data_IF_061177213007
#
_entry.id   IF_061177213007
#
_cell.length_a   1.000
_cell.length_b   1.000
_cell.length_c   1.000
_cell.angle_alpha   90.00
_cell.angle_beta   90.00
_cell.angle_gamma   90.00
#
_symmetry.space_group_name_H-M   'P 1'
#
loop_
_entity.id
_entity.type
_entity.pdbx_description
1 polymer ?
#
# COMPACT_ATOMS: atom_id res chain seq x y z
N UNK A 1 1.93 -1.81 9.41
CA UNK A 1 2.89 -1.08 8.43
C UNK A 1 2.37 -1.75 6.96
N UNK A 2 1.49 -1.01 5.87
CA UNK A 2 0.87 -1.32 4.67
C UNK A 2 2.14 -0.62 3.68
N UNK A 3 2.06 -1.52 2.62
CA UNK A 3 2.54 -1.59 0.91
C UNK A 3 1.51 -0.87 0.34
N UNK A 4 1.77 -0.11 -0.38
CA UNK A 4 0.91 0.05 -2.02
C UNK A 4 1.77 0.57 -2.92
N UNK A 5 2.28 -0.35 -3.95
CA UNK A 5 2.91 -0.30 -5.24
C UNK A 5 1.52 -0.08 -6.38
N UNK A 6 2.04 1.17 -6.80
CA UNK A 6 1.69 1.53 -8.22
C UNK A 6 2.38 1.32 -9.28
N UNK A 7 1.73 0.40 -10.05
CA UNK A 7 2.39 0.16 -11.53
C UNK A 7 2.26 0.45 -12.37
N UNK A 8 2.89 1.17 -13.63
CA UNK A 8 2.80 1.70 -14.88
C UNK A 8 3.83 1.66 -15.85
N UNK A 9 3.30 1.33 -17.06
CA UNK A 9 3.95 0.98 -18.24
C UNK A 9 3.91 1.70 -19.37
N UNK A 10 4.37 2.63 -20.35
CA UNK A 10 4.52 3.47 -21.17
C UNK A 10 3.79 4.43 -21.16
N UNK A 11 3.92 5.38 -19.70
CA UNK A 11 2.86 5.84 -19.07
C UNK A 11 1.13 6.16 -18.80
N UNK A 12 1.04 4.78 -19.00
CA UNK A 12 -0.26 3.68 -18.79
C UNK A 12 -0.29 3.76 -17.39
N UNK A 13 -0.82 3.88 -16.59
CA UNK A 13 -1.36 3.19 -15.21
C UNK A 13 -1.80 1.80 -15.37
N UNK A 14 -1.17 0.92 -14.80
CA UNK A 14 -1.69 0.06 -14.98
C UNK A 14 -2.93 -1.05 -13.90
N UNK A 15 -2.00 -0.85 -12.61
CA UNK A 15 -2.76 -1.39 -11.45
C UNK A 15 -2.05 -0.71 -10.40
N UNK A 16 -2.85 -1.44 -9.19
CA UNK A 16 -1.89 -0.77 -7.89
C UNK A 16 -2.22 -2.35 -6.93
N UNK A 17 -1.01 -2.62 -6.47
CA UNK A 17 -0.65 -3.75 -5.69
C UNK A 17 -0.66 -3.08 -3.90
N UNK A 18 -2.03 -3.53 -2.79
CA UNK A 18 -1.63 -3.38 -1.67
C UNK A 18 -1.33 -4.46 -1.27
N UNK A 19 -0.33 -4.61 -0.28
CA UNK A 19 0.56 -5.32 0.76
C UNK A 19 0.39 -5.16 2.51
N UNK A 20 -0.30 -6.09 3.07
CA UNK A 20 -0.90 -5.77 4.01
C UNK A 20 -0.29 -7.46 4.84
N UNK A 21 0.58 -7.44 5.61
CA UNK A 21 1.10 -8.77 6.53
C UNK A 21 1.20 -8.60 8.05
N UNK A 22 0.60 -9.80 8.74
CA UNK A 22 0.87 -9.29 10.20
C UNK A 22 2.26 -9.27 11.05
N UNK A 23 3.05 -9.22 9.90
CA UNK A 23 4.69 -8.41 10.69
C UNK A 23 5.13 -7.82 9.50
N UNK A 24 6.04 -6.86 9.94
CA UNK A 24 6.65 -5.99 9.87
C UNK A 24 7.67 -6.70 8.48
N UNK A 25 7.73 -7.91 8.62
CA UNK A 25 9.25 -8.84 8.02
C UNK A 25 8.02 -9.01 6.74
N UNK A 26 6.88 -9.37 7.03
CA UNK A 26 6.11 -10.21 5.96
C UNK A 26 5.57 -9.36 4.83
N UNK A 27 5.43 -7.87 5.02
CA UNK A 27 4.81 -6.67 4.48
C UNK A 27 6.89 -6.91 3.33
N UNK A 28 8.04 -6.67 3.85
CA UNK A 28 8.92 -6.18 3.02
C UNK A 28 9.28 -7.34 1.97
N UNK A 29 8.87 -8.67 2.71
CA UNK A 29 9.04 -10.12 1.95
C UNK A 29 8.26 -9.78 0.71
N UNK A 30 6.74 -10.20 0.67
CA UNK A 30 6.05 -9.27 -0.43
C UNK A 30 5.86 -8.60 -0.98
N UNK A 31 7.02 -7.26 -0.67
CA UNK A 31 6.61 -5.75 -1.33
C UNK A 31 8.16 -6.43 -2.52
N UNK A 32 9.18 -7.33 -2.16
CA UNK A 32 10.65 -7.79 -2.73
C UNK A 32 10.00 -8.53 -3.74
N UNK A 33 8.60 -9.51 -3.69
CA UNK A 33 7.96 -10.52 -4.05
C UNK A 33 7.27 -9.36 -5.71
N UNK A 34 6.47 -8.42 -5.04
CA UNK A 34 5.51 -7.63 -6.48
C UNK A 34 6.66 -7.07 -7.16
N UNK A 35 8.05 -6.21 -6.26
CA UNK A 35 8.37 -5.44 -7.36
C UNK A 35 9.72 -6.47 -7.93
N UNK A 36 9.74 -7.42 -7.85
CA UNK A 36 10.23 -8.75 -8.69
C UNK A 36 9.90 -8.93 -10.13
N UNK A 37 8.27 -8.99 -9.79
CA UNK A 37 7.19 -9.33 -10.67
C UNK A 37 7.20 -8.27 -11.84
N UNK A 38 7.88 -7.23 -11.09
CA UNK A 38 7.34 -6.00 -12.91
C UNK A 38 8.46 -5.08 -12.77
N UNK A 39 9.87 -5.41 -12.82
CA UNK A 39 11.46 -5.09 -12.82
C UNK A 39 10.95 -3.68 -14.19
N UNK A 40 11.89 -3.07 -13.19
CA UNK A 40 12.22 -1.50 -14.74
C UNK A 40 12.78 -1.79 -15.79
N UNK A 41 13.54 -3.28 -15.91
CA UNK A 41 14.39 -3.24 -17.09
C UNK A 41 13.31 -3.90 -18.25
N UNK A 42 12.20 -4.16 -17.94
CA UNK A 42 11.04 -4.51 -18.78
C UNK A 42 10.58 -3.07 -19.29
N UNK A 43 10.97 -1.81 -18.96
CA UNK A 43 9.66 -0.90 -19.10
C UNK A 43 8.96 -0.42 -18.00
N UNK A 44 8.45 -1.44 -16.48
CA UNK A 44 7.80 -0.89 -15.59
C UNK A 44 8.32 0.23 -14.99
N UNK A 45 7.21 1.63 -14.68
CA UNK A 45 7.21 2.07 -13.58
C UNK A 45 6.48 1.75 -12.13
N UNK A 46 7.63 1.93 -11.36
CA UNK A 46 6.48 1.40 -9.97
C UNK A 46 6.92 2.72 -9.01
N UNK A 47 5.89 3.10 -8.24
CA UNK A 47 5.63 3.32 -7.41
C UNK A 47 5.40 3.13 -6.06
N UNK A 48 6.27 3.29 -4.98
CA UNK A 48 5.89 2.30 -3.50
C UNK A 48 5.91 3.60 -2.35
N UNK A 49 4.25 3.15 -2.07
CA UNK A 49 3.96 3.98 -0.94
C UNK A 49 4.58 2.93 0.45
N UNK A 50 4.09 3.68 1.75
CA UNK A 50 4.50 3.19 2.76
C UNK A 50 2.88 3.91 3.48
N UNK A 51 2.58 3.10 4.35
CA UNK A 51 1.61 3.45 5.58
C UNK A 51 2.05 2.80 6.39
N UNK A 52 2.12 3.77 7.94
CA UNK A 52 2.72 3.17 9.81
C UNK A 52 1.25 3.68 10.18
N UNK A 53 0.14 4.60 9.65
CA UNK A 53 -0.78 5.21 10.38
C UNK A 53 -1.86 5.04 9.23
N UNK A 54 -3.40 5.45 9.92
CA UNK A 54 -4.64 4.80 9.53
C UNK A 54 -5.21 6.44 9.76
N UNK A 55 -6.50 6.75 9.17
CA UNK A 55 -7.59 7.17 9.78
C UNK A 55 -8.79 6.26 9.56
N UNK A 56 -9.62 6.41 10.96
CA UNK A 56 -10.69 5.60 11.42
C UNK A 56 -12.02 6.54 11.01
N UNK A 57 -12.87 6.17 10.25
CA UNK A 57 -14.22 6.64 10.48
C UNK A 57 -15.05 6.16 11.56
N UNK A 58 -15.64 7.05 12.61
CA UNK A 58 -15.95 6.46 13.40
C UNK A 58 -17.26 7.17 13.90
N UNK A 59 -18.80 6.20 14.33
CA UNK A 59 -19.84 6.62 14.51
C UNK A 59 -20.18 6.61 15.89
N UNK A 60 -20.26 7.58 16.94
CA UNK A 60 -20.52 7.54 18.26
C UNK A 60 -22.66 7.32 18.29
N UNK A 61 -22.33 6.23 18.88
CA UNK A 61 -24.25 5.83 19.64
C UNK A 61 -23.73 6.34 20.94
N UNK A 62 -25.38 6.22 21.76
CA UNK A 62 -25.38 6.53 23.02
C UNK A 62 -24.89 5.63 23.84
N UNK A 63 -24.17 4.65 23.33
CA UNK A 63 -23.88 3.48 24.32
C UNK A 63 -22.58 3.26 24.09
N UNK A 64 -21.89 3.37 22.68
CA UNK A 64 -20.72 2.79 22.17
C UNK A 64 -19.96 3.64 20.93
N UNK A 65 -18.94 3.39 20.74
CA UNK A 65 -18.08 3.86 19.29
C UNK A 65 -18.25 2.44 17.90
N UNK A 66 -18.60 2.78 17.34
CA UNK A 66 -18.41 1.40 16.40
C UNK A 66 -17.72 2.43 14.68
N UNK A 67 -16.68 1.64 14.57
CA UNK A 67 -15.65 1.62 13.71
C UNK A 67 -16.41 1.18 11.84
N UNK A 68 -16.64 2.58 11.33
CA UNK A 68 -16.79 2.75 9.67
C UNK A 68 -16.47 1.68 8.80
N UNK A 69 -14.89 2.84 8.69
CA UNK A 69 -14.35 2.53 7.65
C UNK A 69 -12.58 3.00 8.57
N UNK A 70 -11.27 1.55 8.39
CA UNK A 70 -10.48 2.27 8.32
C UNK A 70 -9.33 2.14 6.81
N UNK A 71 -9.08 3.73 7.03
CA UNK A 71 -8.43 4.19 5.74
C UNK A 71 -7.08 4.22 5.82
N UNK A 72 -5.96 3.15 5.33
CA UNK A 72 -4.42 3.41 5.51
C UNK A 72 -4.09 5.04 4.88
N UNK A 73 -2.97 5.80 5.68
CA UNK A 73 -2.32 7.16 5.12
C UNK A 73 -1.32 6.70 4.13
N UNK A 74 -1.14 6.31 3.05
CA UNK A 74 -0.08 6.34 2.63
C UNK A 74 1.06 7.44 1.78
N UNK A 75 2.40 6.93 2.48
CA UNK A 75 3.09 8.06 1.88
C UNK A 75 3.99 7.81 0.59
N UNK A 76 4.57 8.36 -0.01
CA UNK A 76 5.46 8.08 -1.07
C UNK A 76 6.55 7.54 -0.17
N UNK A 77 7.45 6.49 -0.80
CA UNK A 77 8.55 5.94 -0.02
C UNK A 77 10.02 6.31 -0.64
N UNK A 78 9.62 7.32 -1.32
CA UNK A 78 10.85 7.57 -2.67
C UNK A 78 11.11 6.83 -3.63
N UNK A 79 12.06 6.91 -4.36
CA UNK A 79 12.62 5.59 -5.40
C UNK A 79 13.10 4.65 -5.36
N UNK A 80 12.94 3.15 -5.28
CA UNK A 80 13.22 2.02 -4.66
C UNK A 80 13.09 1.36 -5.72
#
# INVERSE_FOLDING_TARGET
MRYRVDISQNNTALFSIQIEALSEAGCKEKLAIALSGFPISEGFERQVFVSDSEERLLKSTSSRLEVLAINPVFQPLGLM
#
